data_IF_990189536056
#
_entry.id   IF_990189536056
#
_cell.length_a   1.000
_cell.length_b   1.000
_cell.length_c   1.000
_cell.angle_alpha   90.00
_cell.angle_beta   90.00
_cell.angle_gamma   90.00
#
_symmetry.space_group_name_H-M   'P 1'
#
loop_
_entity.id
_entity.type
_entity.pdbx_description
1 polymer ?
#
# COMPACT_ATOMS: atom_id res chain seq x y z
N UNK A 1 11.62 22.00 13.18
CA UNK A 1 12.00 22.06 12.05
C UNK A 1 12.89 21.44 11.08
N UNK A 2 14.42 22.11 11.52
CA UNK A 2 15.46 21.52 10.92
C UNK A 2 15.43 20.26 11.12
N UNK A 3 15.28 19.40 12.16
CA UNK A 3 15.28 17.96 12.13
C UNK A 3 14.17 17.10 11.52
N UNK A 4 13.05 17.66 11.59
CA UNK A 4 12.07 17.18 10.46
C UNK A 4 12.12 16.95 9.31
N UNK A 5 13.09 18.42 8.49
CA UNK A 5 13.13 18.36 7.25
C UNK A 5 14.40 17.65 7.03
N UNK A 6 15.42 17.33 7.67
CA UNK A 6 16.77 16.43 7.85
C UNK A 6 16.02 15.09 7.47
N UNK A 7 15.16 14.06 8.50
CA UNK A 7 14.31 12.94 8.69
C UNK A 7 13.58 13.02 7.37
N UNK A 8 12.57 13.69 6.70
CA UNK A 8 12.04 13.65 5.29
C UNK A 8 13.00 13.33 4.32
N UNK A 9 14.40 14.32 4.63
CA UNK A 9 15.14 13.92 3.23
C UNK A 9 15.73 12.48 3.21
N UNK A 10 15.87 12.35 4.01
CA UNK A 10 17.01 11.38 4.55
C UNK A 10 15.59 9.64 4.23
N UNK A 11 14.52 9.89 4.59
CA UNK A 11 13.76 9.57 4.31
C UNK A 11 13.13 9.21 2.78
N UNK A 12 13.04 9.95 2.24
CA UNK A 12 12.78 10.10 0.87
C UNK A 12 13.81 9.59 0.04
N UNK A 13 15.02 10.04 0.14
CA UNK A 13 16.32 9.64 -0.48
C UNK A 13 16.23 8.03 -0.39
N UNK A 14 16.40 7.48 0.71
CA UNK A 14 16.51 5.83 1.20
C UNK A 14 15.09 4.79 0.54
N UNK A 15 13.59 5.34 0.25
CA UNK A 15 13.56 4.85 0.36
C UNK A 15 12.97 4.56 -1.39
N UNK A 16 13.88 5.61 -1.60
CA UNK A 16 13.33 5.87 -3.27
C UNK A 16 14.66 5.17 -4.11
N UNK A 17 16.08 5.53 -3.11
CA UNK A 17 16.89 5.19 -3.79
C UNK A 17 16.92 3.52 -4.12
N UNK A 18 16.52 2.97 -2.75
CA UNK A 18 15.90 1.48 -2.57
C UNK A 18 15.02 0.70 -3.78
N UNK A 19 14.39 1.81 -3.77
CA UNK A 19 13.44 1.00 -4.67
C UNK A 19 13.72 1.14 -6.44
N UNK A 20 14.73 1.89 -6.88
CA UNK A 20 14.72 2.03 -8.21
C UNK A 20 15.85 1.52 -8.32
N UNK A 21 17.05 1.18 -7.26
CA UNK A 21 18.23 -0.14 -7.67
C UNK A 21 17.06 -1.19 -7.42
N UNK A 22 16.31 -1.35 -6.75
CA UNK A 22 15.48 -2.79 -7.06
C UNK A 22 15.03 -3.30 -8.47
N UNK A 23 14.16 -1.81 -8.83
CA UNK A 23 14.28 -1.62 -10.52
C UNK A 23 15.10 -2.67 -11.63
N UNK A 24 16.38 -2.82 -11.18
CA UNK A 24 17.22 -3.69 -11.76
C UNK A 24 17.37 -4.74 -12.20
N UNK A 25 16.87 -5.49 -10.64
CA UNK A 25 16.77 -7.34 -10.30
C UNK A 25 15.27 -7.32 -10.81
N UNK A 26 14.33 -6.35 -10.83
CA UNK A 26 13.00 -6.52 -10.74
C UNK A 26 12.73 -6.57 -12.64
N UNK A 27 13.64 -5.88 -13.42
CA UNK A 27 13.39 -5.54 -15.01
C UNK A 27 14.16 -6.58 -15.70
N UNK A 28 15.36 -7.20 -15.02
CA UNK A 28 16.07 -8.33 -15.50
C UNK A 28 15.01 -9.69 -14.98
N UNK A 29 14.56 -9.70 -14.21
CA UNK A 29 13.59 -11.19 -13.86
C UNK A 29 12.62 -10.93 -15.22
N UNK A 30 11.67 -9.75 -15.58
CA UNK A 30 10.30 -9.77 -16.01
C UNK A 30 11.06 -10.52 -17.58
N UNK A 31 12.60 -9.70 -18.09
CA UNK A 31 12.75 -9.77 -19.04
C UNK A 31 12.97 -11.37 -19.72
N UNK A 32 13.36 -11.56 -18.56
CA UNK A 32 13.99 -13.31 -18.29
C UNK A 32 12.48 -14.52 -18.06
N UNK A 33 11.86 -13.70 -17.90
CA UNK A 33 10.65 -14.92 -17.60
C UNK A 33 10.89 -15.53 -16.38
N UNK A 34 11.60 -15.33 -15.68
CA UNK A 34 11.98 -15.44 -13.62
C UNK A 34 10.64 -14.80 -13.31
N UNK A 35 10.47 -15.03 -12.23
CA UNK A 35 9.22 -14.88 -11.40
C UNK A 35 9.56 -12.90 -10.86
N UNK A 36 8.31 -12.32 -10.63
CA UNK A 36 8.11 -11.16 -10.33
C UNK A 36 7.60 -11.23 -8.84
N UNK A 37 7.14 -12.24 -8.61
CA UNK A 37 5.76 -11.96 -7.43
C UNK A 37 6.49 -11.14 -6.24
N UNK A 38 7.26 -11.73 -5.56
CA UNK A 38 8.05 -11.15 -4.48
C UNK A 38 8.68 -9.81 -4.35
N UNK A 39 9.23 -9.16 -5.40
CA UNK A 39 9.32 -7.76 -5.77
C UNK A 39 8.58 -6.58 -4.94
N UNK A 40 6.91 -6.75 -5.12
CA UNK A 40 5.97 -5.84 -4.48
C UNK A 40 6.14 -5.81 -3.23
N UNK A 41 5.67 -7.34 -3.10
CA UNK A 41 5.81 -7.97 -0.98
C UNK A 41 7.18 -7.34 -0.65
N UNK A 42 8.23 -7.32 -0.91
CA UNK A 42 9.82 -6.69 -0.65
C UNK A 42 9.55 -5.72 -0.33
N UNK A 43 9.56 -4.68 -1.27
CA UNK A 43 9.25 -3.16 -1.81
C UNK A 43 8.29 -2.85 -0.71
N UNK A 44 7.18 -3.40 -0.10
CA UNK A 44 6.05 -2.57 0.69
C UNK A 44 6.68 -2.86 1.91
N UNK A 45 7.89 -3.27 2.27
CA UNK A 45 8.55 -3.43 3.48
C UNK A 45 9.64 -1.68 3.69
N UNK A 46 9.74 -1.15 2.67
CA UNK A 46 10.80 -0.31 2.46
C UNK A 46 10.64 0.93 2.82
N UNK A 47 9.04 1.38 3.00
CA UNK A 47 8.54 2.85 3.87
C UNK A 47 8.87 2.82 5.07
N UNK A 48 8.89 1.89 5.71
CA UNK A 48 9.00 1.54 7.06
C UNK A 48 10.55 1.48 7.88
N UNK A 49 11.05 0.69 6.87
CA UNK A 49 12.40 0.61 6.67
C UNK A 49 12.98 2.27 6.72
N UNK A 50 13.02 2.76 6.11
CA UNK A 50 13.19 3.99 5.57
C UNK A 50 13.18 5.38 6.64
N UNK A 51 11.50 4.49 7.39
CA UNK A 51 11.57 5.69 8.71
C UNK A 51 12.85 5.33 9.72
N UNK A 52 12.88 3.84 9.73
CA UNK A 52 13.50 3.66 10.86
C UNK A 52 15.12 3.89 10.94
N UNK A 53 15.23 4.14 9.14
CA UNK A 53 16.32 4.46 9.31
C UNK A 53 17.12 5.68 9.53
N UNK A 54 15.85 6.82 8.89
CA UNK A 54 16.22 8.21 9.49
C UNK A 54 16.18 8.39 10.76
N UNK A 55 15.40 7.56 11.50
CA UNK A 55 15.17 7.94 12.91
C UNK A 55 16.94 7.58 13.72
N UNK A 56 17.23 6.30 13.22
CA UNK A 56 18.95 5.59 13.83
C UNK A 56 19.72 6.85 13.76
N UNK A 57 19.22 7.53 12.14
CA UNK A 57 20.64 8.75 12.15
C UNK A 57 20.73 9.65 13.03
N UNK A 58 18.94 10.49 12.57
CA UNK A 58 18.96 11.86 12.96
C UNK A 58 18.44 12.22 14.44
N UNK A 59 18.12 11.06 15.19
CA UNK A 59 17.35 10.91 16.77
C UNK A 59 18.99 9.52 17.48
N UNK A 60 19.69 9.75 16.99
CA UNK A 60 20.61 8.62 17.87
C UNK A 60 20.93 8.73 19.11
N UNK A 61 20.82 9.97 20.23
CA UNK A 61 21.15 10.37 20.55
C UNK A 61 19.73 10.26 21.64
N UNK A 62 18.67 10.15 21.15
CA UNK A 62 17.24 9.77 22.20
C UNK A 62 16.81 8.29 22.73
N UNK A 63 17.08 8.37 24.11
CA UNK A 63 16.40 7.49 24.67
C UNK A 63 15.52 6.13 24.34
N UNK A 64 14.36 7.54 24.01
CA UNK A 64 12.99 6.61 23.39
C UNK A 64 13.13 5.88 22.10
N UNK A 65 14.75 6.09 21.14
CA UNK A 65 14.17 5.35 20.09
C UNK A 65 14.32 4.06 20.35
N UNK A 66 13.68 2.67 19.71
CA UNK A 66 14.03 1.58 20.39
C UNK A 66 14.75 0.64 19.39
N UNK A 67 16.29 1.30 19.20
CA UNK A 67 17.38 0.88 18.27
C UNK A 67 17.13 -0.15 18.23
N UNK A 68 17.62 -1.55 18.93
CA UNK A 68 17.31 -3.02 18.71
C UNK A 68 16.47 -3.33 17.44
N UNK A 69 14.74 -2.66 17.87
CA UNK A 69 13.73 -3.13 17.12
C UNK A 69 14.09 -2.80 15.58
N UNK A 70 14.10 -1.59 15.21
CA UNK A 70 14.48 -1.14 14.42
C UNK A 70 15.83 -1.61 13.41
N UNK A 71 16.98 -1.72 14.47
CA UNK A 71 17.77 -2.64 13.27
C UNK A 71 17.11 -3.92 12.67
N UNK A 72 16.38 -4.66 13.80
CA UNK A 72 15.78 -5.94 13.12
C UNK A 72 15.16 -5.79 12.03
N UNK A 73 14.17 -4.65 12.00
CA UNK A 73 12.97 -4.60 10.91
C UNK A 73 14.28 -3.85 9.63
N UNK A 74 14.58 -3.38 9.75
CA UNK A 74 16.10 -3.22 8.76
C UNK A 74 17.12 -4.86 8.50
N UNK A 75 16.93 -5.16 9.35
CA UNK A 75 17.62 -6.74 9.32
C UNK A 75 16.96 -7.71 7.80
N UNK A 76 15.64 -7.42 8.69
CA UNK A 76 14.39 -8.17 7.82
C UNK A 76 14.29 -7.47 6.46
N UNK A 77 14.25 -6.85 5.85
CA UNK A 77 14.61 -5.91 4.86
C UNK A 77 15.53 -5.97 3.97
N UNK A 78 16.91 -5.88 4.48
CA UNK A 78 18.21 -6.44 3.88
C UNK A 78 18.66 -7.68 3.34
N UNK A 79 17.70 -8.67 4.34
CA UNK A 79 18.10 -10.24 3.92
C UNK A 79 17.62 -10.34 2.92
N UNK A 80 15.82 -10.02 3.02
CA UNK A 80 14.80 -10.22 1.87
C UNK A 80 15.48 -9.61 0.28
N UNK A 81 16.04 -8.46 0.43
CA UNK A 81 16.79 -7.86 -0.84
C UNK A 81 17.56 -9.08 -0.86
N UNK A 82 18.82 -9.28 -0.08
CA UNK A 82 20.29 -9.54 -0.72
C UNK A 82 19.96 -11.11 -1.36
N UNK A 83 18.46 -12.16 -0.87
CA UNK A 83 18.23 -13.57 -1.01
C UNK A 83 17.64 -13.30 -2.45
N UNK A 84 16.71 -12.28 -2.56
CA UNK A 84 15.81 -11.69 -3.87
C UNK A 84 16.49 -10.96 -4.98
N UNK A 85 17.72 -10.66 -4.82
CA UNK A 85 18.86 -10.54 -5.69
C UNK A 85 19.59 -11.96 -6.07
N UNK A 86 19.83 -12.98 -5.03
CA UNK A 86 20.73 -14.18 -5.36
C UNK A 86 19.99 -14.84 -5.99
N UNK A 87 18.25 -15.06 -5.85
CA UNK A 87 17.16 -15.55 -6.75
C UNK A 87 17.34 -15.30 -8.16
N UNK A 88 17.94 -14.00 -8.09
CA UNK A 88 17.62 -13.78 -9.62
C UNK A 88 18.68 -13.72 -10.23
N UNK A 89 19.77 -13.80 -9.62
CA UNK A 89 21.21 -13.89 -10.51
C UNK A 89 21.14 -15.74 -10.92
N UNK A 90 20.72 -16.60 -10.02
CA UNK A 90 21.05 -18.04 -9.78
C UNK A 90 19.79 -18.73 -10.25
N UNK A 91 18.64 -17.58 -11.27
CA UNK A 91 17.55 -17.88 -12.02
C UNK A 91 16.48 -18.61 -10.90
N UNK A 92 16.41 -19.23 -9.15
CA UNK A 92 15.61 -19.66 -8.92
C UNK A 92 14.64 -19.29 -8.17
N UNK A 93 13.54 -19.80 -8.22
CA UNK A 93 11.89 -19.51 -8.06
C UNK A 93 11.81 -20.02 -6.12
N UNK A 94 11.98 -18.95 -5.53
CA UNK A 94 11.92 -19.03 -3.83
C UNK A 94 10.61 -18.27 -3.43
N UNK A 95 9.41 -18.19 -4.38
CA UNK A 95 8.79 -17.49 -4.18
C UNK A 95 7.93 -17.34 -2.74
N UNK A 96 7.52 -18.83 -2.27
CA UNK A 96 6.95 -19.16 -1.16
C UNK A 96 7.70 -19.35 -0.19
N UNK A 97 9.04 -19.79 -0.15
CA UNK A 97 9.93 -19.65 1.46
C UNK A 97 10.27 -18.25 1.57
N UNK A 98 10.15 -17.51 0.70
CA UNK A 98 10.57 -15.94 0.72
C UNK A 98 9.74 -15.19 1.76
N UNK A 99 8.33 -15.30 1.12
CA UNK A 99 6.84 -14.91 1.81
C UNK A 99 6.90 -15.78 2.93
N UNK A 100 7.13 -16.92 3.28
CA UNK A 100 6.82 -17.29 4.55
C UNK A 100 7.62 -17.30 5.61
N UNK A 101 9.54 -16.54 5.33
CA UNK A 101 10.18 -16.53 6.09
C UNK A 101 9.87 -15.43 6.38
N UNK A 102 9.35 -13.99 5.34
CA UNK A 102 9.15 -12.88 5.64
C UNK A 102 7.94 -12.19 6.75
N UNK A 103 7.07 -13.27 6.62
CA UNK A 103 5.91 -13.29 7.14
C UNK A 103 6.26 -13.90 8.81
N UNK A 104 7.06 -15.07 9.07
CA UNK A 104 7.15 -15.58 10.38
C UNK A 104 7.87 -14.23 10.86
N UNK A 105 9.23 -13.89 10.20
CA UNK A 105 10.14 -13.05 10.59
C UNK A 105 8.87 -11.60 11.52
N UNK A 106 8.13 -11.15 10.09
CA UNK A 106 7.15 -10.20 10.85
C UNK A 106 6.35 -9.97 12.16
N UNK A 107 5.97 -11.36 11.78
CA UNK A 107 4.68 -11.46 13.34
C UNK A 107 5.72 -11.82 14.45
N UNK A 108 7.29 -12.35 14.55
CA UNK A 108 8.19 -12.11 15.65
C UNK A 108 8.49 -10.59 15.50
N UNK A 109 8.59 -9.64 14.73
CA UNK A 109 8.87 -8.42 14.92
C UNK A 109 7.77 -7.77 15.76
N UNK A 110 6.39 -8.01 15.31
CA UNK A 110 5.21 -7.40 15.73
C UNK A 110 5.05 -7.96 16.65
N UNK A 111 4.85 -9.10 17.51
CA UNK A 111 5.10 -9.64 18.45
C UNK A 111 6.21 -8.87 19.47
N UNK A 112 7.49 -8.82 19.14
CA UNK A 112 8.34 -7.79 19.90
C UNK A 112 7.88 -6.80 20.02
N UNK A 113 7.66 -5.92 19.16
CA UNK A 113 6.65 -4.48 19.51
C UNK A 113 5.81 -4.19 20.13
N UNK A 114 4.79 -5.07 20.09
CA UNK A 114 3.78 -5.58 21.42
C UNK A 114 3.89 -6.53 22.51
N UNK A 115 5.28 -6.57 23.36
CA UNK A 115 5.41 -7.38 24.24
C UNK A 115 5.93 -6.35 25.86
N UNK A 116 6.25 -5.14 24.82
CA UNK A 116 6.39 -4.00 26.14
C UNK A 116 5.35 -2.65 26.15
N UNK A 117 4.74 -2.54 27.34
CA UNK A 117 4.03 -1.36 27.87
C UNK A 117 2.26 -1.16 27.22
N UNK A 118 1.38 -1.32 28.09
CA UNK A 118 0.12 -1.12 27.18
C UNK A 118 0.04 0.09 26.72
N UNK A 119 1.14 1.39 27.20
CA UNK A 119 0.93 3.08 26.92
C UNK A 119 2.01 2.93 25.51
N UNK A 120 2.90 1.67 24.95
CA UNK A 120 2.99 1.56 23.33
C UNK A 120 2.02 1.27 22.43
N UNK A 121 0.91 0.36 22.74
CA UNK A 121 0.14 -0.02 21.74
C UNK A 121 -0.68 0.94 20.84
N UNK A 122 -0.40 2.31 21.42
CA UNK A 122 -0.92 3.41 21.39
C UNK A 122 -0.57 4.38 20.38
N UNK A 123 1.24 4.04 20.52
CA UNK A 123 2.16 4.54 19.88
C UNK A 123 2.64 4.07 18.34
N UNK A 124 1.92 2.76 18.02
CA UNK A 124 2.35 1.45 16.98
C UNK A 124 0.30 1.38 16.77
N UNK A 125 -0.20 2.25 17.28
CA UNK A 125 -1.58 2.67 16.38
C UNK A 125 -2.45 1.44 16.59
N UNK A 126 -2.66 0.66 16.75
CA UNK A 126 -3.66 -0.19 17.73
C UNK A 126 -4.99 0.52 18.54
N UNK A 127 -4.85 1.84 18.41
CA UNK A 127 -6.06 2.30 18.40
C UNK A 127 -7.32 2.17 17.34
N UNK A 128 -8.23 2.74 17.83
CA UNK A 128 -9.42 1.56 17.14
C UNK A 128 -10.05 0.48 17.35
N UNK A 129 -11.81 0.55 18.13
CA UNK A 129 -12.25 -0.91 18.56
C UNK A 129 -12.41 -1.73 17.19
N UNK A 130 -12.90 -2.92 17.90
CA UNK A 130 -13.73 -3.71 16.60
C UNK A 130 -14.93 -2.63 15.75
N UNK A 131 -15.26 -2.06 16.40
CA UNK A 131 -16.55 -0.93 15.23
C UNK A 131 -15.69 -0.27 14.51
N UNK A 132 -14.83 0.83 14.66
CA UNK A 132 -14.14 1.29 13.46
C UNK A 132 -13.40 0.44 12.69
N UNK A 133 -13.11 -0.65 13.23
CA UNK A 133 -12.52 -1.80 12.13
C UNK A 133 -13.87 -2.00 10.65
N UNK A 134 -14.59 -2.32 11.63
CA UNK A 134 -15.99 -2.91 11.02
C UNK A 134 -16.45 -1.88 10.41
N UNK A 135 -16.55 -0.46 10.43
CA UNK A 135 -16.96 0.70 10.43
C UNK A 135 -16.13 1.44 9.25
N UNK A 136 -15.15 1.00 8.65
CA UNK A 136 -14.08 1.80 7.79
C UNK A 136 -14.06 0.60 6.81
N UNK A 137 -13.93 -0.92 6.93
CA UNK A 137 -13.67 -2.30 6.46
C UNK A 137 -14.66 -2.17 6.04
N UNK A 138 -15.96 -2.19 5.47
CA UNK A 138 -17.29 -2.44 5.22
C UNK A 138 -17.61 -1.16 4.39
N UNK A 139 -16.97 0.31 5.15
CA UNK A 139 -17.55 1.65 3.89
C UNK A 139 -16.60 1.02 2.62
N UNK A 140 -15.31 1.10 2.80
CA UNK A 140 -14.25 0.53 1.87
C UNK A 140 -14.70 -0.70 0.92
N UNK A 141 -14.99 -1.56 1.06
CA UNK A 141 -15.87 -2.69 0.77
C UNK A 141 -17.00 -2.28 -0.59
N UNK A 142 -18.01 -1.65 -0.02
CA UNK A 142 -19.03 -0.52 -0.22
C UNK A 142 -18.88 0.49 -1.36
N UNK A 143 -17.80 0.91 -0.88
CA UNK A 143 -16.78 2.42 -2.21
C UNK A 143 -16.47 1.59 -3.22
N UNK A 144 -15.54 0.41 -2.81
CA UNK A 144 -15.41 -0.57 -3.66
C UNK A 144 -16.07 -0.70 -4.75
N UNK A 145 -16.83 -1.56 -4.18
CA UNK A 145 -18.03 -2.36 -5.19
C UNK A 145 -18.76 -1.25 -5.76
N UNK A 146 -19.39 0.00 -5.42
CA UNK A 146 -19.96 0.89 -6.36
C UNK A 146 -19.22 1.61 -7.25
N UNK A 147 -17.48 1.76 -6.77
CA UNK A 147 -16.45 2.14 -8.07
C UNK A 147 -16.84 1.49 -9.13
N UNK A 148 -16.04 0.05 -8.68
CA UNK A 148 -16.61 -1.23 -9.86
C UNK A 148 -17.65 -1.44 -10.68
N UNK A 149 -19.01 -0.87 -9.61
CA UNK A 149 -20.02 -0.59 -10.78
C UNK A 149 -20.17 0.47 -11.79
N UNK A 150 -20.20 1.82 -10.85
CA UNK A 150 -19.97 2.90 -11.72
C UNK A 150 -19.21 2.43 -13.03
N UNK A 151 -17.82 2.44 -13.08
CA UNK A 151 -16.40 1.71 -14.26
C UNK A 151 -17.84 0.95 -15.48
N UNK A 152 -18.10 0.04 -14.93
CA UNK A 152 -18.70 -0.67 -15.82
C UNK A 152 -20.39 -0.25 -16.33
N UNK A 153 -20.76 0.35 -15.71
CA UNK A 153 -22.03 1.14 -16.13
C UNK A 153 -21.28 2.32 -17.03
N UNK A 154 -20.50 2.98 -16.77
CA UNK A 154 -20.04 4.29 -17.67
C UNK A 154 -19.38 3.96 -19.02
N UNK A 155 -18.64 2.43 -18.63
CA UNK A 155 -17.80 2.29 -19.58
C UNK A 155 -19.26 1.39 -20.89
N UNK A 156 -20.32 1.40 -20.44
CA UNK A 156 -21.05 0.53 -21.49
C UNK A 156 -20.96 -1.05 -21.36
N UNK A 157 -20.38 -1.16 -20.24
CA UNK A 157 -20.00 -2.81 -20.55
C UNK A 157 -20.43 -3.68 -19.36
N UNK A 158 -21.81 -3.30 -19.12
CA UNK A 158 -22.99 -3.58 -18.34
C UNK A 158 -23.26 -5.21 -18.60
N UNK A 159 -22.94 -5.57 -19.79
CA UNK A 159 -22.91 -7.22 -20.42
C UNK A 159 -22.18 -7.87 -19.78
N UNK A 160 -20.52 -7.51 -19.63
CA UNK A 160 -19.12 -8.43 -19.02
C UNK A 160 -20.05 -8.84 -17.70
N UNK A 161 -20.79 -7.65 -16.76
CA UNK A 161 -21.24 -8.03 -15.51
C UNK A 161 -21.98 -9.44 -15.58
N UNK A 162 -23.00 -9.86 -16.25
CA UNK A 162 -23.57 -11.01 -16.36
C UNK A 162 -23.05 -12.03 -16.27
N UNK A 163 -21.57 -11.95 -16.86
CA UNK A 163 -20.19 -13.14 -16.91
C UNK A 163 -19.75 -13.66 -16.29
N UNK A 164 -20.37 -12.59 -14.94
CA UNK A 164 -20.03 -12.40 -13.04
C UNK A 164 -20.86 -13.20 -12.32
N UNK A 165 -21.64 -13.19 -12.72
CA UNK A 165 -22.76 -13.44 -11.66
C UNK A 165 -23.27 -15.06 -12.07
N UNK A 166 -22.44 -15.53 -12.41
CA UNK A 166 -22.94 -17.65 -11.88
C UNK A 166 -23.33 -17.29 -10.65
N UNK A 167 -23.91 -18.47 -10.17
CA UNK A 167 -24.09 -18.60 -8.76
C UNK A 167 -22.81 -19.17 -7.70
N UNK A 168 -22.23 -20.07 -8.62
CA UNK A 168 -20.82 -20.92 -7.65
C UNK A 168 -20.27 -19.75 -7.73
N UNK A 169 -19.34 -18.85 -8.82
CA UNK A 169 -18.84 -17.38 -8.68
C UNK A 169 -18.97 -16.72 -7.63
N UNK A 170 -20.36 -16.35 -7.63
CA UNK A 170 -20.91 -15.22 -6.22
C UNK A 170 -20.85 -15.76 -5.09
N UNK A 171 -20.82 -16.77 -5.23
CA UNK A 171 -20.69 -18.10 -3.59
C UNK A 171 -19.04 -17.80 -3.18
N UNK A 172 -18.52 -18.59 -4.12
CA UNK A 172 -16.89 -18.43 -4.03
C UNK A 172 -16.31 -16.68 -3.66
N UNK A 173 -17.10 -15.75 -4.37
CA UNK A 173 -16.46 -14.50 -3.92
C UNK A 173 -16.76 -13.70 -2.75
N UNK A 174 -17.86 -13.92 -2.29
CA UNK A 174 -18.60 -14.15 -0.61
C UNK A 174 -17.62 -14.63 0.15
N UNK A 175 -17.59 -15.98 0.00
CA UNK A 175 -16.47 -16.50 0.51
C UNK A 175 -15.85 -15.68 1.24
N UNK A 176 -14.50 -15.15 -0.12
CA UNK A 176 -12.97 -14.36 -0.13
C UNK A 176 -13.99 -13.31 0.46
N UNK A 177 -14.48 -12.61 0.39
CA UNK A 177 -15.04 -11.52 0.96
C UNK A 177 -14.70 -11.51 2.69
N UNK A 178 -15.73 -12.59 3.02
CA UNK A 178 -15.85 -12.95 4.25
C UNK A 178 -14.70 -13.37 4.97
N UNK A 179 -13.55 -14.28 4.25
CA UNK A 179 -12.42 -14.76 5.27
C UNK A 179 -11.56 -13.97 4.94
N UNK A 180 -11.34 -12.38 4.07
CA UNK A 180 -10.38 -11.74 3.76
C UNK A 180 -10.07 -11.19 5.61
N UNK A 181 -10.57 -10.82 6.13
CA UNK A 181 -10.31 -10.56 7.91
C UNK A 181 -9.62 -11.23 8.13
N UNK A 182 -9.63 -12.62 8.41
CA UNK A 182 -8.53 -13.95 8.86
C UNK A 182 -7.01 -13.79 8.48
N UNK A 183 -7.23 -13.76 6.36
CA UNK A 183 -6.09 -13.48 5.60
C UNK A 183 -5.10 -12.33 5.79
N UNK A 184 -6.03 -11.34 6.09
CA UNK A 184 -5.17 -10.02 6.89
C UNK A 184 -3.87 -10.15 7.84
N UNK A 185 -4.45 -11.40 8.82
CA UNK A 185 -3.84 -11.54 10.29
C UNK A 185 -2.53 -12.62 10.03
N UNK A 186 -1.95 -13.07 8.49
CA UNK A 186 -1.31 -13.73 8.09
C UNK A 186 -0.53 -12.68 7.79
N UNK A 187 -0.57 -11.86 6.88
CA UNK A 187 0.25 -11.01 6.04
C UNK A 187 0.38 -9.75 6.79
N UNK A 188 -0.03 -9.12 7.70
CA UNK A 188 -0.05 -7.65 8.49
C UNK A 188 1.28 -6.91 8.19
N UNK A 189 2.30 -7.73 8.01
CA UNK A 189 3.72 -6.77 7.88
C UNK A 189 4.49 -6.29 6.81
N UNK A 190 3.31 -6.23 5.96
CA UNK A 190 3.91 -6.20 4.60
C UNK A 190 3.25 -4.33 4.37
N UNK A 191 1.76 -4.41 4.74
CA UNK A 191 0.43 -3.54 4.81
C UNK A 191 1.45 -2.43 6.08
N UNK A 192 1.32 -3.21 7.18
CA UNK A 192 2.03 -2.13 8.02
C UNK A 192 3.48 -1.75 7.73
N UNK A 193 4.30 -2.44 6.84
CA UNK A 193 5.48 -1.70 6.48
C UNK A 193 5.38 -0.48 5.35
N UNK A 194 4.50 -0.25 4.52
CA UNK A 194 4.17 0.67 3.69
C UNK A 194 3.03 1.50 4.27
N UNK A 195 2.31 1.63 4.93
CA UNK A 195 1.06 2.73 5.46
C UNK A 195 2.12 3.55 6.70
N UNK A 196 2.89 2.27 7.21
CA UNK A 196 3.97 2.84 8.36
C UNK A 196 4.65 4.30 8.09
N UNK A 197 4.90 4.12 6.59
CA UNK A 197 5.79 5.12 6.09
C UNK A 197 5.26 6.30 5.64
N UNK A 198 3.95 5.57 5.15
CA UNK A 198 3.37 6.75 4.22
C UNK A 198 2.40 7.60 5.38
N UNK A 199 1.33 6.86 5.88
CA UNK A 199 0.95 7.99 6.86
C UNK A 199 0.68 8.13 8.25
N UNK A 200 1.64 7.36 8.56
CA UNK A 200 2.39 7.86 10.08
C UNK A 200 3.50 8.63 10.14
N UNK A 201 4.63 8.46 8.95
CA UNK A 201 5.48 9.13 8.49
C UNK A 201 5.51 10.67 8.14
N UNK A 202 4.88 9.77 6.69
CA UNK A 202 5.46 11.38 5.66
C UNK A 202 3.99 11.93 5.67
N UNK A 203 2.81 11.83 6.09
CA UNK A 203 1.67 12.57 5.49
C UNK A 203 1.66 13.56 6.41
N UNK A 204 1.69 12.95 8.01
CA UNK A 204 1.60 14.39 9.26
C UNK A 204 2.74 15.11 8.73
N UNK A 205 4.33 15.28 7.83
CA UNK A 205 4.97 15.96 7.83
C UNK A 205 4.95 16.83 6.72
N UNK A 206 4.07 16.15 5.71
CA UNK A 206 3.84 17.19 4.64
C UNK A 206 2.77 18.09 5.09
N UNK A 207 1.90 17.48 6.01
CA UNK A 207 0.46 18.14 6.02
C UNK A 207 0.98 18.79 7.42
N UNK A 208 1.75 19.36 7.89
CA UNK A 208 2.54 20.43 8.76
C UNK A 208 2.90 21.19 8.09
N UNK A 209 4.09 20.53 6.71
CA UNK A 209 4.52 21.92 5.56
C UNK A 209 3.84 22.50 4.89
N UNK A 210 2.97 22.03 4.41
CA UNK A 210 1.98 22.45 3.11
C UNK A 210 0.39 22.48 3.41
N UNK A 211 0.08 22.22 4.85
CA UNK A 211 -1.48 22.05 5.07
C UNK A 211 -1.71 20.84 4.63
N UNK A 212 -3.15 20.53 5.50
CA UNK A 212 -4.01 19.37 4.97
C UNK A 212 -4.02 18.39 3.60
N UNK A 213 -4.59 19.41 3.23
CA UNK A 213 -4.95 19.08 1.63
C UNK A 213 -3.92 18.85 0.68
N UNK A 214 -3.03 20.11 0.94
CA UNK A 214 -1.72 19.73 0.13
C UNK A 214 -0.68 19.05 0.76
N UNK A 215 -0.82 18.18 1.91
CA UNK A 215 0.03 17.12 2.45
C UNK A 215 -0.71 15.67 2.19
N UNK A 216 -2.12 15.76 1.89
CA UNK A 216 -2.08 14.10 1.19
C UNK A 216 -2.09 13.91 0.08
N UNK A 217 -2.29 14.79 -0.87
CA UNK A 217 -2.06 15.08 -2.35
C UNK A 217 -0.76 14.61 -2.63
N UNK A 218 0.09 15.44 -1.84
CA UNK A 218 1.77 14.92 -2.02
C UNK A 218 2.26 13.61 -1.48
N UNK A 219 1.23 13.38 -0.54
CA UNK A 219 2.09 12.07 -0.43
C UNK A 219 1.37 10.74 -1.18
N UNK A 220 -0.50 11.22 -1.86
CA UNK A 220 -0.35 9.96 -2.96
C UNK A 220 0.44 10.21 -4.48
N UNK A 221 0.62 11.66 -4.30
CA UNK A 221 1.59 11.70 -5.68
C UNK A 221 2.98 10.65 -5.58
N UNK A 222 3.63 10.46 -3.85
CA UNK A 222 5.15 10.40 -3.96
C UNK A 222 5.31 8.61 -3.99
N UNK A 223 3.59 8.76 -3.32
CA UNK A 223 3.75 7.00 -3.68
C UNK A 223 3.12 6.41 -4.60
N UNK A 224 2.62 7.25 -5.47
CA UNK A 224 2.40 6.45 -6.78
C UNK A 224 3.34 6.84 -7.78
N UNK A 225 4.64 7.89 -7.92
CA UNK A 225 5.96 7.79 -8.33
C UNK A 225 6.54 6.79 -7.71
N UNK A 226 6.73 6.20 -6.40
CA UNK A 226 7.45 5.15 -5.62
C UNK A 226 7.04 3.70 -6.70
N UNK A 227 6.03 3.24 -6.82
CA UNK A 227 5.43 2.31 -7.96
C UNK A 227 5.88 2.19 -9.19
N UNK A 228 6.94 3.25 -9.62
CA UNK A 228 7.11 3.33 -11.19
C UNK A 228 8.06 1.69 -11.54
N UNK A 229 8.89 1.23 -10.74
CA UNK A 229 9.72 0.09 -11.17
C UNK A 229 8.65 -1.09 -11.49
N UNK A 230 7.68 -1.41 -10.55
CA UNK A 230 6.90 -2.51 -10.26
C UNK A 230 5.49 -1.31 -11.38
N UNK A 231 5.17 -0.82 -12.20
CA UNK A 231 4.48 -0.66 -13.01
C UNK A 231 4.68 -0.98 -14.42
N UNK A 232 5.77 -1.16 -14.74
CA UNK A 232 6.44 -1.34 -15.85
C UNK A 232 7.03 -3.10 -15.98
N UNK A 233 7.22 -3.82 -14.67
CA UNK A 233 7.48 -4.96 -14.76
C UNK A 233 6.66 -5.57 -13.77
N UNK A 234 5.49 -5.13 -13.61
CA UNK A 234 4.22 -6.13 -12.56
C UNK A 234 3.02 -5.53 -12.78
N UNK A 235 2.93 -4.63 -12.68
CA UNK A 235 1.46 -4.09 -12.42
C UNK A 235 0.68 -3.65 -13.59
N UNK A 236 1.33 -3.46 -14.53
CA UNK A 236 0.93 -2.97 -15.86
C UNK A 236 1.64 -3.76 -17.47
N UNK A 237 0.27 -4.19 -18.06
CA UNK A 237 0.80 -4.46 -19.19
C UNK A 237 1.49 -3.55 -20.48
N UNK A 238 2.38 -3.93 -20.84
CA UNK A 238 3.59 -3.02 -21.39
C UNK A 238 2.89 -2.22 -22.78
N UNK A 239 1.44 -2.88 -22.94
CA UNK A 239 0.85 -2.27 -23.79
C UNK A 239 -0.11 -0.53 -23.23
N UNK A 240 -0.24 -0.68 -22.46
CA UNK A 240 -0.92 0.29 -22.16
C UNK A 240 -0.04 1.67 -21.09
N UNK A 241 1.60 1.27 -21.62
CA UNK A 241 2.52 2.47 -21.42
C UNK A 241 2.00 3.38 -20.59
N UNK A 242 2.65 4.89 -20.91
CA UNK A 242 1.95 6.18 -20.19
C UNK A 242 0.77 6.00 -19.21
N UNK A 243 -0.25 5.88 -20.17
CA UNK A 243 -2.02 5.79 -19.80
C UNK A 243 -2.01 4.94 -18.34
N UNK A 244 -1.24 3.67 -18.43
CA UNK A 244 -1.12 2.75 -17.13
C UNK A 244 -0.87 3.50 -15.77
N UNK A 245 0.49 4.10 -16.62
CA UNK A 245 1.67 4.53 -15.29
C UNK A 245 0.64 6.19 -14.66
N UNK A 246 -0.39 6.57 -15.34
CA UNK A 246 -1.22 8.04 -14.64
C UNK A 246 -2.35 7.41 -14.70
N UNK A 247 -2.71 6.06 -15.10
CA UNK A 247 -4.16 5.41 -14.53
C UNK A 247 -3.64 5.66 -12.54
N UNK A 248 -2.59 4.06 -12.55
CA UNK A 248 -2.15 4.21 -11.49
C UNK A 248 -1.76 5.52 -10.07
N UNK A 249 -1.45 6.34 -11.03
CA UNK A 249 -1.07 7.73 -10.30
C UNK A 249 -2.42 8.11 -9.92
N UNK A 250 -3.25 8.28 -10.13
CA UNK A 250 -4.48 8.67 -10.14
C UNK A 250 -5.37 7.85 -9.18
N UNK A 251 -4.98 6.37 -8.59
CA UNK A 251 -5.23 5.43 -7.96
C UNK A 251 -5.04 5.90 -6.59
N UNK A 252 -3.23 6.04 -6.40
CA UNK A 252 -2.90 6.30 -5.40
C UNK A 252 -3.02 7.79 -4.93
N UNK A 253 -3.27 8.49 -5.66
CA UNK A 253 -4.14 9.63 -5.14
C UNK A 253 -4.98 10.05 -4.27
N UNK A 254 -6.17 9.16 -5.21
CA UNK A 254 -7.36 8.88 -4.53
C UNK A 254 -7.76 8.30 -3.66
N UNK A 255 -6.88 7.03 -3.37
CA UNK A 255 -7.16 5.80 -2.26
C UNK A 255 -6.43 6.85 -1.01
N UNK A 256 -5.50 7.61 -1.64
CA UNK A 256 -4.35 8.14 -0.59
C UNK A 256 -4.96 9.29 0.28
N UNK A 257 -5.62 9.95 -0.60
CA UNK A 257 -7.23 10.89 -0.15
C UNK A 257 -7.76 10.02 1.25
N UNK A 258 -8.51 8.74 0.51
CA UNK A 258 -9.30 7.96 1.60
C UNK A 258 -8.52 7.38 3.10
N UNK A 259 -7.28 6.94 2.51
CA UNK A 259 -6.23 6.47 3.71
C UNK A 259 -5.98 7.48 4.46
N UNK A 260 -5.57 8.58 3.94
CA UNK A 260 -5.62 9.86 4.75
C UNK A 260 -6.26 10.56 5.93
N UNK A 261 -8.30 10.10 5.03
CA UNK A 261 -9.06 10.63 6.11
C UNK A 261 -9.13 9.73 7.34
N UNK A 262 -9.11 8.25 7.01
CA UNK A 262 -8.84 7.25 8.25
C UNK A 262 -8.03 7.32 9.07
N UNK A 263 -6.76 7.48 8.87
CA UNK A 263 -5.95 7.54 9.20
C UNK A 263 -6.16 9.06 10.95
N UNK A 264 -6.98 10.05 9.97
CA UNK A 264 -6.77 11.19 10.50
C UNK A 264 -8.14 11.08 11.16
N UNK A 265 -8.85 10.06 11.28
CA UNK A 265 -10.37 9.81 12.37
C UNK A 265 -9.71 8.75 12.88
N UNK A 266 -8.62 7.97 13.01
CA UNK A 266 -8.80 6.80 14.07
C UNK A 266 -7.26 6.68 14.49
N UNK A 267 -6.15 7.52 13.80
CA UNK A 267 -5.02 7.40 14.06
C UNK A 267 -4.42 6.06 14.27
N UNK A 268 -4.88 5.09 13.50
CA UNK A 268 -4.43 3.84 13.34
C UNK A 268 -3.68 3.78 11.78
N UNK A 269 -2.93 3.03 12.39
CA UNK A 269 -2.07 2.58 10.69
C UNK A 269 -2.36 1.50 10.55
N UNK A 270 -2.89 0.32 11.56
CA UNK A 270 -3.61 -1.05 11.54
C UNK A 270 -5.19 -0.97 10.73
N UNK A 271 -5.44 0.04 10.72
CA UNK A 271 -7.28 0.67 10.21
C UNK A 271 -6.75 0.22 8.66
N UNK A 272 -5.59 1.53 8.25
CA UNK A 272 -5.59 1.60 7.51
C UNK A 272 -4.56 0.84 6.56
N UNK A 273 -3.24 0.02 6.85
CA UNK A 273 -3.10 -1.36 6.83
C UNK A 273 -3.94 -2.34 6.13
N UNK A 274 -5.12 -2.70 7.01
CA UNK A 274 -6.46 -3.67 6.42
C UNK A 274 -6.94 -2.97 4.71
N UNK A 275 -6.96 -1.45 5.36
CA UNK A 275 -7.93 -1.35 3.92
C UNK A 275 -7.04 -1.52 2.71
N UNK A 276 -5.49 -1.01 2.92
CA UNK A 276 -5.14 -1.23 2.34
C UNK A 276 -5.00 -3.09 1.46
N UNK A 277 -4.84 -3.63 2.26
CA UNK A 277 -5.02 -5.21 2.06
C UNK A 277 -6.53 -5.84 1.49
N UNK A 278 -7.55 -5.03 2.00
CA UNK A 278 -8.65 -5.38 0.98
C UNK A 278 -8.55 -4.97 -0.12
N UNK A 279 -7.53 -3.75 -0.73
CA UNK A 279 -7.86 -2.99 -1.41
C UNK A 279 -6.86 -3.83 -2.54
N UNK A 280 -6.14 -4.75 -2.10
CA UNK A 280 -5.16 -5.26 -2.94
C UNK A 280 -5.55 -6.93 -2.87
N UNK A 281 -6.78 -7.35 -2.50
CA UNK A 281 -7.54 -8.41 -2.23
C UNK A 281 -8.78 -8.65 -3.02
N UNK A 282 -9.39 -7.00 -3.46
CA UNK A 282 -11.00 -7.02 -3.92
C UNK A 282 -10.46 -7.22 -5.68
N UNK A 283 -9.43 -6.66 -5.92
CA UNK A 283 -9.28 -6.87 -7.75
C UNK A 283 -8.62 -8.43 -8.00
N UNK A 284 -8.20 -9.66 -7.49
CA UNK A 284 -8.50 -10.50 -7.65
C UNK A 284 -9.66 -11.48 -7.42
N UNK A 285 -10.42 -10.93 -6.28
CA UNK A 285 -11.76 -11.49 -6.06
C UNK A 285 -12.38 -11.02 -7.13
N UNK A 286 -13.01 -9.91 -7.46
CA UNK A 286 -13.39 -9.74 -8.86
C UNK A 286 -13.40 -10.11 -9.67
N UNK A 287 -12.20 -10.02 -10.35
CA UNK A 287 -11.72 -9.87 -11.70
C UNK A 287 -10.79 -11.59 -12.03
N UNK A 288 -10.61 -12.17 -10.86
CA UNK A 288 -9.45 -13.08 -11.06
C UNK A 288 -8.22 -13.37 -10.93
N UNK A 289 -7.64 -13.90 -11.27
CA UNK A 289 -6.22 -14.26 -10.27
C UNK A 289 -5.19 -13.51 -11.49
N UNK A 290 -5.49 -13.66 -12.90
CA UNK A 290 -5.11 -13.77 -14.09
C UNK A 290 -5.55 -12.24 -14.91
N UNK A 291 -6.07 -11.93 -14.32
CA UNK A 291 -6.85 -10.75 -15.07
C UNK A 291 -6.44 -9.19 -14.25
N UNK A 292 -5.06 -8.97 -14.52
CA UNK A 292 -4.83 -7.62 -14.63
C UNK A 292 -5.74 -7.02 -14.76
N UNK A 293 -6.27 -5.62 -14.40
CA UNK A 293 -7.63 -5.02 -14.07
C UNK A 293 -8.26 -4.40 -15.44
N UNK A 294 -9.65 -4.87 -15.85
CA UNK A 294 -10.02 -4.37 -16.80
C UNK A 294 -9.55 -3.23 -18.33
N UNK A 295 -9.28 -3.73 -18.81
CA UNK A 295 -9.08 -2.99 -20.38
C UNK A 295 -9.67 -1.19 -20.25
N UNK A 296 -10.35 -1.03 -19.35
CA UNK A 296 -10.87 0.29 -19.12
C UNK A 296 -10.15 1.44 -19.17
N UNK A 297 -8.62 0.83 -18.92
CA UNK A 297 -7.59 2.40 -18.36
C UNK A 297 -7.13 2.16 -19.77
N UNK A 298 -7.10 1.66 -20.56
CA UNK A 298 -5.85 1.41 -21.93
C UNK A 298 -6.46 2.50 -22.79
N UNK A 299 -7.24 3.45 -22.58
CA UNK A 299 -7.70 4.46 -23.31
C UNK A 299 -7.85 5.86 -22.77
N UNK A 300 -7.32 7.04 -23.27
CA UNK A 300 -7.45 8.10 -22.82
C UNK A 300 -9.36 8.57 -22.18
N UNK A 301 -10.16 8.11 -22.92
CA UNK A 301 -11.69 8.29 -22.48
C UNK A 301 -11.69 7.74 -21.37
N UNK A 302 -11.37 6.06 -21.48
CA UNK A 302 -11.32 5.25 -20.26
C UNK A 302 -10.84 5.85 -18.98
N UNK A 303 -9.85 6.63 -19.79
CA UNK A 303 -8.69 6.96 -17.63
C UNK A 303 -9.69 8.35 -17.67
N UNK A 304 -10.22 9.18 -18.03
CA UNK A 304 -11.42 9.82 -17.97
C UNK A 304 -12.28 9.74 -16.66
N UNK A 305 -12.89 8.71 -17.05
CA UNK A 305 -13.89 7.58 -16.53
C UNK A 305 -13.47 7.76 -15.21
N UNK A 306 -11.93 6.83 -15.52
CA UNK A 306 -11.29 6.03 -14.32
C UNK A 306 -11.22 7.50 -12.85
N UNK A 307 -11.11 8.56 -13.35
CA UNK A 307 -10.37 9.56 -12.87
C UNK A 307 -11.78 10.24 -12.20
N UNK A 308 -12.69 10.19 -12.97
CA UNK A 308 -14.19 10.84 -11.94
C UNK A 308 -14.22 9.50 -11.33
N UNK A 309 -14.63 8.51 -11.18
CA UNK A 309 -14.75 7.32 -10.56
C UNK A 309 -14.31 7.66 -9.16
N UNK A 310 -12.80 7.61 -9.16
CA UNK A 310 -11.45 7.59 -7.91
C UNK A 310 -11.56 8.22 -7.31
N UNK A 311 -12.05 9.79 -8.24
CA UNK A 311 -12.54 10.80 -7.47
C UNK A 311 -13.51 10.72 -6.44
N UNK A 312 -14.87 10.36 -7.55
CA UNK A 312 -15.78 10.44 -6.88
C UNK A 312 -16.24 9.31 -5.57
N UNK A 313 -15.35 8.65 -5.49
CA UNK A 313 -15.50 7.24 -4.41
C UNK A 313 -14.59 7.40 -2.79
N UNK A 314 -13.21 8.08 -3.93
CA UNK A 314 -12.17 8.26 -2.66
C UNK A 314 -11.54 9.55 -3.03
N UNK A 315 -11.72 10.26 -3.54
CA UNK A 315 -10.73 11.72 -3.70
C UNK A 315 -12.17 12.66 -2.66
N UNK A 316 -13.31 12.56 -2.95
CA UNK A 316 -14.17 13.41 -2.62
C UNK A 316 -14.15 13.46 -0.90
N UNK A 317 -13.28 12.59 -0.23
CA UNK A 317 -12.99 12.94 0.94
C UNK A 317 -12.21 13.56 1.48
N UNK A 318 -11.18 14.64 0.38
CA UNK A 318 -10.63 16.15 0.66
C UNK A 318 -11.63 16.97 1.33
N UNK A 319 -12.59 16.85 0.64
CA UNK A 319 -13.72 17.98 1.20
C UNK A 319 -14.51 17.89 2.81
N UNK A 320 -13.96 16.78 3.18
CA UNK A 320 -14.40 16.19 4.76
C UNK A 320 -14.01 17.39 5.57
N UNK A 321 -14.28 17.53 6.60
CA UNK A 321 -14.45 18.63 8.21
C UNK A 321 -12.47 17.85 8.77
N UNK A 322 -12.28 17.17 8.10
CA UNK A 322 -10.97 16.43 8.99
C UNK A 322 -9.85 17.66 8.13
N UNK A 323 -10.07 17.92 6.54
CA UNK A 323 -8.70 18.68 5.92
C UNK A 323 -9.13 19.98 5.89
N UNK A 324 -9.84 20.53 6.61
CA UNK A 324 -10.53 21.80 6.66
C UNK A 324 -9.05 22.64 7.72
N UNK A 325 -8.74 23.77 7.10
CA UNK A 325 -8.26 24.93 8.02
C UNK A 325 -8.65 25.17 9.29
N UNK A 326 -8.03 24.80 10.47
CA UNK A 326 -8.23 24.85 11.67
C UNK A 326 -8.92 26.60 12.00
N UNK A 327 -10.28 26.99 11.79
CA UNK A 327 -10.32 28.46 11.55
C UNK A 327 -10.41 29.24 13.05
#
# INVERSE_FOLDING_TARGET
MATEKRELLIYLVSVFVVTFLMGIPLMYSYRNGLSVQMFPLIQMLYPAAGVMFAYLITRKNNPQIPKKRFIFYIAIVLISIVILIGATIFHTNIDGILELSVVIAGIVFILIVFKEDRKNTDAFGLTGGTKEWLKYGCLFVVLYLANVLFMTVASGEISEITKYITADEVSGRLMSIIFMPLMFLIQPVFFFGEEYGWRYFLQGRLQNIAGKRTGVILTGIIWGLWHMPLDFAYYLKPEYGLIGVVSHQITCISLGIFFGYVYMKTKSVWIVSFLHYINNMMSPIIYGIESIEPNQSASWNGMLIYLVASFLFYGVFILSKEFRKES
#
